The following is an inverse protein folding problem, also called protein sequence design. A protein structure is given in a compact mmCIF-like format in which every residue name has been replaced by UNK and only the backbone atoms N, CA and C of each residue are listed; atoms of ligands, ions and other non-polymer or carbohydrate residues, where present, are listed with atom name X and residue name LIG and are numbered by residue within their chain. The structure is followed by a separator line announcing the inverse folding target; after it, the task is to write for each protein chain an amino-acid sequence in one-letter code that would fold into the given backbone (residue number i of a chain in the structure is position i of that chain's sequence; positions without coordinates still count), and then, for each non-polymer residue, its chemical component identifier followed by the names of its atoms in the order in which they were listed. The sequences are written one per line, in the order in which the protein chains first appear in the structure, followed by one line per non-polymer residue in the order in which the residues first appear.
data_IF_962547931627
#
_entry.id   IF_962547931627
#
_cell.length_a   1.000
_cell.length_b   1.000
_cell.length_c   1.000
_cell.angle_alpha   90.00
_cell.angle_beta   90.00
_cell.angle_gamma   90.00
#
_symmetry.space_group_name_H-M   'P 1'
#
loop_
_entity.id
_entity.type
_entity.pdbx_description
1 polymer ?
#
# COMPACT_ATOMS: atom_id res chain seq x y z
N UNK A 1 -29.26 -26.46 1.85
CA UNK A 1 -27.74 -26.43 2.46
C UNK A 1 -26.85 -26.57 3.31
N UNK A 2 -25.49 -27.57 3.15
CA UNK A 2 -24.74 -27.79 4.55
C UNK A 2 -23.82 -26.35 4.79
N UNK A 3 -23.92 -27.06 6.43
CA UNK A 3 -22.85 -25.52 6.81
C UNK A 3 -21.71 -25.43 6.17
N UNK A 4 -20.83 -26.47 5.26
CA UNK A 4 -19.97 -26.56 4.68
C UNK A 4 -19.99 -25.58 3.80
N UNK A 5 -21.00 -26.02 2.51
CA UNK A 5 -21.31 -25.09 1.57
C UNK A 5 -21.67 -23.17 1.87
N UNK A 6 -22.46 -22.77 2.99
CA UNK A 6 -22.59 -21.81 3.88
C UNK A 6 -20.88 -21.19 4.03
N UNK A 7 -20.32 -21.94 4.87
CA UNK A 7 -18.87 -21.38 5.27
C UNK A 7 -18.06 -21.06 3.39
N UNK A 8 -18.10 -22.19 2.86
CA UNK A 8 -17.21 -21.97 1.27
C UNK A 8 -17.87 -20.63 0.47
N UNK A 9 -19.03 -20.72 0.64
CA UNK A 9 -19.67 -19.23 -0.07
C UNK A 9 -19.11 -17.90 0.71
N UNK A 10 -19.52 -18.08 2.25
CA UNK A 10 -18.75 -16.79 3.03
C UNK A 10 -17.46 -16.51 2.84
N UNK A 11 -16.62 -17.40 2.46
CA UNK A 11 -15.36 -17.63 2.35
C UNK A 11 -14.99 -16.97 0.91
N UNK A 12 -15.77 -17.48 -0.13
CA UNK A 12 -15.47 -16.83 -1.31
C UNK A 12 -16.13 -15.52 -1.60
N UNK A 13 -17.22 -14.99 -0.95
CA UNK A 13 -17.44 -13.83 -0.83
C UNK A 13 -16.53 -12.53 0.01
N UNK A 14 -15.86 -13.32 1.14
CA UNK A 14 -14.89 -12.40 1.64
C UNK A 14 -13.26 -11.59 1.30
N UNK A 15 -13.32 -12.97 0.57
CA UNK A 15 -11.81 -12.89 -0.56
C UNK A 15 -12.42 -11.82 -1.62
N UNK A 16 -13.93 -12.42 -2.49
CA UNK A 16 -14.15 -10.95 -3.14
C UNK A 16 -13.80 -9.73 -3.19
N UNK A 17 -14.14 -8.99 -1.52
CA UNK A 17 -14.19 -7.91 -0.90
C UNK A 17 -12.74 -7.77 -0.28
N UNK A 18 -12.12 -8.62 0.31
CA UNK A 18 -10.72 -8.15 0.94
C UNK A 18 -10.07 -8.11 -0.62
N UNK A 19 -9.32 -9.37 -1.23
CA UNK A 19 -8.30 -9.61 -2.04
C UNK A 19 -8.57 -7.97 -3.19
N UNK A 20 -9.33 -7.00 -3.65
CA UNK A 20 -8.94 -6.30 -4.26
C UNK A 20 -8.52 -5.08 -3.33
N UNK A 21 -8.40 -5.28 -2.14
CA UNK A 21 -8.18 -3.83 -1.19
C UNK A 21 -6.40 -4.07 -0.83
N UNK A 22 -6.13 -5.67 -0.75
CA UNK A 22 -4.28 -6.04 -0.63
C UNK A 22 -4.60 -5.25 -2.00
N UNK A 23 -4.56 -5.60 -3.10
CA UNK A 23 -4.23 -5.34 -4.19
C UNK A 23 -4.13 -3.47 -4.55
N UNK A 24 -4.83 -3.06 -3.87
CA UNK A 24 -4.99 -1.86 -4.47
C UNK A 24 -3.90 -1.09 -3.28
N UNK A 25 -3.75 -1.64 -2.12
CA UNK A 25 -2.85 -1.51 -1.14
C UNK A 25 -1.17 -1.72 -1.18
N UNK A 26 -1.38 -2.88 -2.30
CA UNK A 26 -0.07 -2.98 -2.96
C UNK A 26 0.77 -2.29 -3.78
N UNK A 27 -0.22 -1.77 -4.42
CA UNK A 27 0.07 -1.20 -5.72
C UNK A 27 0.43 0.28 -5.35
N UNK A 28 -0.20 0.89 -4.47
CA UNK A 28 0.43 2.34 -3.51
C UNK A 28 1.09 1.90 -2.46
N UNK A 29 1.45 0.96 -1.83
CA UNK A 29 3.55 0.95 -0.98
C UNK A 29 4.34 0.54 -2.42
N UNK A 30 4.04 0.11 -3.68
CA UNK A 30 4.99 0.79 -4.47
C UNK A 30 4.87 2.17 -4.85
N UNK A 31 3.90 2.48 -5.27
CA UNK A 31 4.33 3.57 -5.63
C UNK A 31 5.13 4.65 -4.75
N UNK A 32 4.69 4.56 -3.38
CA UNK A 32 5.25 4.95 -2.34
C UNK A 32 6.77 5.13 -2.62
N UNK A 33 7.00 3.55 -2.61
CA UNK A 33 8.40 3.03 -2.50
C UNK A 33 9.34 3.73 -3.76
N UNK A 34 8.85 4.00 -4.54
CA UNK A 34 9.02 4.27 -6.14
C UNK A 34 9.55 6.00 -5.91
N UNK A 35 8.34 6.72 -5.31
CA UNK A 35 8.58 7.87 -4.64
C UNK A 35 10.04 8.30 -3.39
N UNK A 36 9.91 7.52 -2.77
CA UNK A 36 10.86 7.61 -2.22
C UNK A 36 11.96 7.41 -2.67
N UNK A 37 12.48 6.50 -3.64
CA UNK A 37 13.89 6.25 -4.41
C UNK A 37 14.00 7.44 -5.03
N UNK A 38 13.13 7.87 -5.71
CA UNK A 38 13.56 9.23 -6.55
C UNK A 38 13.93 10.08 -5.92
N UNK A 39 13.52 9.88 -4.49
CA UNK A 39 14.12 11.36 -3.54
C UNK A 39 15.24 11.38 -3.31
N UNK A 40 15.69 10.08 -3.06
CA UNK A 40 17.27 9.41 -2.82
C UNK A 40 18.05 9.15 -3.69
N UNK A 41 18.39 9.85 -4.87
CA UNK A 41 19.09 10.05 -6.25
C UNK A 41 19.92 11.05 -6.37
N UNK A 42 20.93 10.71 -6.25
CA UNK A 42 22.48 11.59 -7.02
C UNK A 42 22.48 11.67 -8.16
N UNK A 43 23.26 12.93 -8.44
CA UNK A 43 23.68 12.36 -9.48
C UNK A 43 25.32 12.58 -9.87
N UNK A 44 26.13 11.61 -10.46
CA UNK A 44 27.43 11.31 -10.48
C UNK A 44 27.99 11.50 -11.98
N UNK A 45 29.26 12.20 -11.97
CA UNK A 45 29.82 12.08 -13.65
C UNK A 45 31.05 11.33 -13.38
N UNK A 46 31.09 9.71 -14.23
CA UNK A 46 32.33 8.66 -14.25
C UNK A 46 33.77 9.55 -14.99
N UNK A 47 34.53 9.10 -14.39
CA UNK A 47 35.86 9.54 -15.30
C UNK A 47 35.95 9.54 -16.44
N UNK A 48 35.33 8.22 -16.95
CA UNK A 48 35.08 7.70 -18.35
C UNK A 48 34.22 7.77 -19.66
N UNK A 49 33.01 9.44 -18.80
CA UNK A 49 31.68 9.37 -19.73
C UNK A 49 31.95 10.57 -20.27
N UNK A 50 33.12 11.11 -20.63
CA UNK A 50 33.39 12.22 -21.74
C UNK A 50 33.65 12.04 -23.17
N UNK A 51 33.03 12.66 -24.19
CA UNK A 51 33.81 12.77 -25.35
C UNK A 51 33.67 13.79 -25.66
N UNK A 52 34.15 14.45 -27.03
CA UNK A 52 34.10 15.55 -28.04
C UNK A 52 33.45 15.06 -29.01
N UNK A 53 32.67 15.93 -29.09
CA UNK A 53 31.17 15.64 -30.34
C UNK A 53 31.24 16.42 -31.83
N UNK A 54 32.12 17.69 -31.18
CA UNK A 54 33.10 18.25 -32.89
C UNK A 54 33.94 19.47 -31.81
N UNK A 55 34.64 20.43 -32.83
CA UNK A 55 35.37 21.17 -32.45
C UNK A 55 35.34 22.33 -31.57
N UNK A 56 34.15 22.23 -31.35
CA UNK A 56 33.68 23.36 -30.26
C UNK A 56 32.46 22.47 -29.11
N UNK A 57 32.19 21.15 -29.23
CA UNK A 57 31.29 20.54 -28.19
C UNK A 57 31.97 19.23 -28.19
N UNK A 58 31.34 19.17 -26.50
CA UNK A 58 31.91 17.97 -25.43
C UNK A 58 30.81 17.32 -24.96
N UNK A 59 30.29 15.80 -24.88
CA UNK A 59 29.04 15.77 -24.38
C UNK A 59 29.46 14.89 -22.61
N UNK A 60 28.76 14.91 -21.67
CA UNK A 60 28.64 13.75 -20.33
C UNK A 60 27.70 13.60 -20.53
N UNK A 61 27.96 12.08 -20.22
CA UNK A 61 27.16 10.90 -19.25
C UNK A 61 26.84 11.57 -18.27
N UNK A 62 25.55 11.54 -17.11
CA UNK A 62 25.45 11.63 -16.09
C UNK A 62 24.54 10.40 -15.53
N UNK A 63 25.15 9.97 -14.30
CA UNK A 63 24.71 8.68 -13.92
C UNK A 63 23.68 9.02 -12.53
N UNK A 64 23.02 8.43 -12.85
CA UNK A 64 21.70 8.72 -11.79
C UNK A 64 22.34 7.03 -10.61
N UNK A 65 22.63 7.48 -9.38
CA UNK A 65 22.70 6.95 -8.20
C UNK A 65 21.90 6.57 -7.28
N UNK A 66 20.93 5.46 -6.23
CA UNK A 66 20.63 5.56 -5.49
C UNK A 66 21.56 5.85 -4.28
N UNK A 67 21.03 6.81 -3.38
CA UNK A 67 21.77 7.03 -2.04
C UNK A 67 21.30 6.44 -1.68
N UNK A 68 21.77 5.33 -0.89
CA UNK A 68 21.59 4.03 -0.18
C UNK A 68 21.78 4.23 1.63
N UNK A 69 22.40 5.69 1.77
CA UNK A 69 22.02 6.26 3.22
C UNK A 69 20.78 6.57 3.69
N UNK A 70 19.95 7.38 2.42
CA UNK A 70 18.71 7.97 2.58
C UNK A 70 17.63 6.91 2.11
N UNK A 71 18.12 5.69 1.56
CA UNK A 71 17.13 4.63 1.13
C UNK A 71 16.67 3.58 1.99
N UNK A 72 15.30 3.83 2.82
CA UNK A 72 14.71 2.84 3.93
C UNK A 72 14.54 1.67 2.87
N UNK A 73 15.43 0.95 3.21
CA UNK A 73 15.44 -0.55 3.13
C UNK A 73 13.85 -1.08 3.92
N UNK A 74 12.86 -1.09 3.12
CA UNK A 74 12.01 -1.33 3.56
C UNK A 74 12.20 -3.41 3.72
N UNK A 75 12.85 -4.11 3.09
CA UNK A 75 12.67 -5.78 3.34
C UNK A 75 12.97 -5.67 4.50
N UNK A 76 13.98 -4.81 5.02
CA UNK A 76 14.63 -5.43 6.59
C UNK A 76 13.35 -4.87 7.49
N UNK A 77 12.79 -4.17 7.15
CA UNK A 77 11.82 -3.74 8.49
C UNK A 77 10.44 -4.16 8.20
N UNK A 78 10.21 -4.98 7.54
CA UNK A 78 8.69 -5.79 7.36
C UNK A 78 8.90 -6.93 8.10
N UNK A 79 9.82 -7.53 8.91
CA UNK A 79 9.78 -8.97 9.96
C UNK A 79 8.91 -8.06 10.58
N UNK A 80 9.15 -7.02 11.11
CA UNK A 80 8.48 -6.18 12.89
C UNK A 80 6.98 -6.53 12.88
N UNK A 81 6.29 -5.94 11.80
CA UNK A 81 5.31 -5.24 12.07
C UNK A 81 4.82 -4.06 12.67
N UNK A 82 6.42 -3.48 12.27
CA UNK A 82 6.44 -2.30 12.94
C UNK A 82 6.22 -1.21 12.20
N UNK A 83 6.01 0.24 12.36
CA UNK A 83 6.51 1.72 11.61
C UNK A 83 7.64 2.46 12.35
N UNK A 84 8.81 1.75 12.61
CA UNK A 84 10.31 2.33 13.65
C UNK A 84 9.32 1.98 14.61
N UNK A 85 9.63 2.55 15.85
CA UNK A 85 8.92 1.56 17.15
C UNK A 85 7.66 1.88 17.55
N UNK A 86 6.78 2.54 16.29
CA UNK A 86 5.43 2.43 16.34
C UNK A 86 4.84 1.30 16.39
N UNK A 87 3.17 0.61 17.18
CA UNK A 87 2.74 -0.45 16.02
C UNK A 87 1.23 0.52 15.44
N UNK A 88 1.60 -0.48 14.31
CA UNK A 88 0.38 0.27 13.86
C UNK A 88 -0.74 0.22 14.25
N UNK A 89 -2.23 0.90 14.14
CA UNK A 89 -3.51 0.52 14.44
C UNK A 89 -4.20 0.55 13.21
N UNK A 90 -3.96 0.17 12.16
CA UNK A 90 -4.93 -0.18 11.36
C UNK A 90 -6.65 0.09 11.32
N UNK A 91 -6.98 -0.66 12.78
CA UNK A 91 -8.37 -0.05 12.92
C UNK A 91 -9.13 1.00 13.47
N UNK A 92 -7.70 1.95 13.87
CA UNK A 92 -8.22 3.25 14.08
C UNK A 92 -8.12 3.64 12.92
N UNK A 93 -7.84 3.72 11.81
CA UNK A 93 -7.63 4.70 10.34
C UNK A 93 -9.15 5.11 10.27
N UNK A 94 -8.74 6.24 10.30
CA UNK A 94 -10.00 7.06 9.40
C UNK A 94 -10.30 7.85 8.13
N UNK A 95 -8.70 7.93 7.69
CA UNK A 95 -8.06 8.80 6.43
C UNK A 95 -7.25 7.07 6.12
N UNK A 96 -7.14 7.32 4.70
CA UNK A 96 -5.94 6.65 4.21
C UNK A 96 -4.52 7.80 3.38
N UNK A 97 -3.97 7.64 3.72
CA UNK A 97 -2.78 8.56 3.28
C UNK A 97 -2.16 7.71 1.71
N UNK A 98 -2.35 8.06 1.08
CA UNK A 98 -2.16 8.02 -0.59
C UNK A 98 -0.73 9.27 -1.34
N UNK A 99 -0.13 8.63 -2.12
CA UNK A 99 0.71 9.16 -3.09
C UNK A 99 -0.07 10.67 -3.36
N UNK A 100 -0.26 11.77 -3.54
CA UNK A 100 -0.43 13.37 -4.46
C UNK A 100 0.33 12.94 -5.78
N UNK A 101 -0.28 12.78 -6.42
CA UNK A 101 0.58 12.95 -7.96
C UNK A 101 0.96 14.12 -8.41
N UNK A 102 0.41 14.87 -8.64
CA UNK A 102 0.03 16.23 -8.69
C UNK A 102 0.94 16.95 -8.21
N UNK A 103 1.40 16.55 -6.68
CA UNK A 103 2.74 17.03 -5.87
C UNK A 103 3.92 16.46 -6.11
N UNK A 104 4.16 15.02 -6.92
CA UNK A 104 5.60 14.52 -7.00
C UNK A 104 6.36 15.14 -7.79
N UNK A 105 6.44 15.97 -8.94
CA UNK A 105 7.35 16.45 -9.14
C UNK A 105 7.99 17.35 -8.96
N UNK A 106 7.34 18.15 -7.02
CA UNK A 106 7.81 19.33 -6.68
C UNK A 106 8.35 18.82 -5.47
N UNK A 107 8.78 17.12 -5.33
CA UNK A 107 9.56 16.61 -4.41
C UNK A 107 10.91 16.08 -4.98
N UNK A 108 11.49 16.25 -5.84
CA UNK A 108 12.42 15.38 -6.55
C UNK A 108 13.51 16.53 -5.90
N UNK A 109 14.61 15.65 -4.68
CA UNK A 109 15.43 16.30 -4.56
C UNK A 109 16.53 17.29 -6.07
N UNK A 110 16.73 18.82 -5.69
CA UNK A 110 16.91 19.11 -6.82
C UNK A 110 18.39 18.99 -6.28
N UNK A 111 19.01 18.06 -7.01
CA UNK A 111 19.73 17.99 -7.60
C UNK A 111 21.17 18.87 -8.71
N UNK A 112 21.98 19.32 -8.09
CA UNK A 112 22.83 19.87 -8.94
C UNK A 112 24.30 19.55 -8.75
N UNK A 113 24.94 19.84 -10.04
CA UNK A 113 26.07 19.76 -10.98
C UNK A 113 27.12 21.02 -10.89
N UNK A 114 28.11 20.48 -10.13
CA UNK A 114 28.87 21.95 -9.90
C UNK A 114 30.29 22.08 -11.08
N UNK A 115 30.28 22.08 -12.16
CA UNK A 115 31.07 22.54 -13.32
C UNK A 115 31.91 23.43 -12.84
N UNK A 116 33.27 23.66 -12.62
CA UNK A 116 34.57 24.80 -12.51
C UNK A 116 35.33 24.37 -13.11
N UNK A 117 35.52 25.56 -14.11
CA UNK A 117 36.50 26.23 -14.61
C UNK A 117 37.09 27.33 -14.82
N UNK A 118 38.45 26.89 -14.76
CA UNK A 118 39.18 27.60 -14.43
C UNK A 118 39.09 29.56 -15.08
N UNK A 119 39.14 30.36 -14.02
CA UNK A 119 39.02 31.53 -14.91
C UNK A 119 37.63 32.61 -15.25
N UNK A 120 36.85 31.36 -15.01
CA UNK A 120 35.59 32.12 -16.03
C UNK A 120 34.16 32.44 -15.55
N UNK A 121 34.04 32.09 -14.36
CA UNK A 121 32.95 33.17 -13.67
C UNK A 121 33.55 34.25 -12.37
N UNK A 122 32.98 35.68 -12.13
CA UNK A 122 32.89 36.81 -11.61
C UNK A 122 31.09 36.57 -10.93
N UNK A 123 30.54 36.30 -11.36
CA UNK A 123 29.56 36.70 -10.55
C UNK A 123 28.58 35.67 -9.42
N UNK A 124 28.04 36.63 -8.59
CA UNK A 124 27.68 35.98 -7.40
C UNK A 124 27.29 34.48 -7.14
N UNK A 125 27.44 34.58 -5.74
CA UNK A 125 26.81 32.89 -5.16
C UNK A 125 25.77 32.54 -5.58
N UNK A 126 24.72 33.59 -6.00
CA UNK A 126 22.97 33.03 -6.04
C UNK A 126 22.86 32.34 -6.89
N UNK A 127 21.75 31.59 -7.09
CA UNK A 127 20.33 31.02 -8.29
C UNK A 127 20.15 32.15 -9.05
N UNK A 128 20.07 31.80 -10.06
CA UNK A 128 19.29 32.93 -11.34
C UNK A 128 19.35 31.97 -13.08
N UNK A 129 18.32 32.50 -13.83
CA UNK A 129 18.62 32.08 -14.55
C UNK A 129 19.99 31.51 -15.57
N UNK A 130 19.62 30.50 -16.26
CA UNK A 130 20.97 29.67 -16.92
C UNK A 130 21.69 31.16 -17.92
N UNK A 131 20.97 31.68 -18.44
CA UNK A 131 21.32 33.14 -19.28
C UNK A 131 21.68 34.24 -18.45
N UNK A 132 21.22 34.54 -17.38
CA UNK A 132 21.53 35.57 -16.72
C UNK A 132 22.93 34.84 -15.99
N UNK A 133 23.17 33.83 -15.27
CA UNK A 133 24.60 33.37 -14.83
C UNK A 133 25.81 33.18 -15.77
N UNK A 134 25.28 33.03 -16.99
CA UNK A 134 25.93 32.84 -18.19
C UNK A 134 26.33 33.76 -18.47
N UNK A 135 25.86 35.15 -18.71
CA UNK A 135 26.26 36.72 -19.50
C UNK A 135 26.72 37.50 -18.28
N UNK A 136 27.10 36.88 -16.90
CA UNK A 136 27.67 37.50 -16.19
C UNK A 136 28.98 36.56 -15.32
N UNK A 137 29.29 35.89 -16.42
CA UNK A 137 30.33 34.74 -16.08
C UNK A 137 31.06 35.70 -17.20
N UNK A 138 32.58 36.39 -16.70
CA UNK A 138 33.41 36.72 -17.72
C UNK A 138 34.22 35.42 -18.54
N UNK A 139 34.10 36.18 -20.37
CA UNK A 139 34.87 35.25 -20.73
C UNK A 139 36.57 35.64 -20.85
N UNK A 140 36.94 35.09 -19.58
CA UNK A 140 38.18 34.79 -19.51
C UNK A 140 38.56 33.65 -20.70
N UNK A 141 39.64 33.71 -21.17
CA UNK A 141 40.34 32.53 -22.25
C UNK A 141 40.50 31.49 -21.40
N UNK A 142 39.41 30.61 -21.25
CA UNK A 142 39.65 29.35 -21.29
C UNK A 142 40.30 28.69 -21.55
N UNK A 143 41.37 28.29 -20.60
CA UNK A 143 43.02 28.17 -21.08
C UNK A 143 42.69 26.73 -21.02
N UNK A 144 42.07 26.59 -20.19
CA UNK A 144 41.71 24.32 -19.76
C UNK A 144 40.33 24.26 -19.71
N UNK A 145 40.17 23.34 -20.73
CA UNK A 145 38.58 22.81 -21.01
C UNK A 145 38.49 21.69 -20.16
N UNK A 146 39.35 21.13 -19.15
CA UNK A 146 38.71 19.92 -18.02
C UNK A 146 38.04 20.57 -16.79
N UNK A 147 37.26 20.44 -16.66
CA UNK A 147 36.24 21.62 -15.91
C UNK A 147 36.68 20.21 -14.46
N UNK A 148 36.38 20.75 -13.09
CA UNK A 148 36.37 19.83 -12.47
C UNK A 148 35.13 19.98 -11.57
N UNK A 149 34.55 18.37 -11.32
CA UNK A 149 33.37 18.31 -10.59
C UNK A 149 33.62 18.69 -9.34
N UNK A 150 32.27 19.21 -8.75
CA UNK A 150 31.95 19.36 -7.33
C UNK A 150 31.40 18.08 -6.59
N UNK A 151 31.22 17.71 -5.10
CA UNK A 151 30.88 16.72 -5.05
C UNK A 151 29.47 16.90 -5.37
N UNK A 152 28.17 16.06 -5.74
CA UNK A 152 26.82 16.48 -5.78
C UNK A 152 26.20 16.85 -4.24
N UNK A 153 25.57 18.18 -4.12
CA UNK A 153 25.50 18.51 -3.34
C UNK A 153 24.11 18.81 -3.23
N UNK A 154 23.38 17.79 -2.21
CA UNK A 154 21.79 17.87 -2.01
C UNK A 154 21.17 19.51 -1.46
N UNK A 155 20.80 19.85 -2.18
CA UNK A 155 20.74 21.68 -2.05
C UNK A 155 19.15 21.94 -0.96
N UNK A 156 18.42 20.46 -1.33
CA UNK A 156 17.03 20.72 -0.11
C UNK A 156 17.06 19.42 0.55
N UNK A 157 16.64 19.30 1.75
CA UNK A 157 15.95 18.73 2.46
C UNK A 157 14.27 18.32 1.53
N UNK A 158 14.27 17.45 0.92
CA UNK A 158 13.07 16.76 0.41
C UNK A 158 11.56 17.59 0.78
N UNK A 159 11.01 18.26 0.27
CA UNK A 159 10.14 19.16 -0.15
C UNK A 159 8.60 18.02 0.85
N UNK A 160 8.13 18.46 1.87
CA UNK A 160 7.09 17.92 2.48
C UNK A 160 6.55 16.27 1.98
N UNK A 161 6.41 15.44 2.37
CA UNK A 161 6.09 14.01 1.42
C UNK A 161 4.67 13.92 0.48
N UNK A 162 4.61 14.15 -0.56
CA UNK A 162 3.64 14.32 -1.86
C UNK A 162 2.01 13.45 -1.16
N UNK A 163 1.57 13.41 -0.13
CA UNK A 163 0.87 12.90 0.31
C UNK A 163 -0.70 13.87 0.37
N UNK A 164 -2.00 12.97 -0.28
CA UNK A 164 -2.83 13.51 0.36
C UNK A 164 -3.61 12.55 1.26
N UNK A 165 -4.88 12.85 1.67
CA UNK A 165 -5.20 12.23 3.06
C UNK A 165 -6.76 11.78 1.91
N UNK A 166 -7.46 10.36 1.95
CA UNK A 166 -8.52 9.74 1.44
C UNK A 166 -9.18 10.11 2.60
N UNK A 167 -10.54 10.33 2.50
CA UNK A 167 -11.58 9.94 3.88
C UNK A 167 -12.23 8.40 3.07
N UNK A 168 -12.22 7.38 3.89
CA UNK A 168 -13.23 6.32 4.29
C UNK A 168 -14.32 6.34 4.31
N UNK A 169 -14.88 6.97 5.49
CA UNK A 169 -16.09 7.10 5.95
C UNK A 169 -17.00 8.34 5.70
N UNK A 170 -17.88 8.13 6.12
CA UNK A 170 -19.36 9.49 6.53
C UNK A 170 -18.76 9.88 8.08
N UNK A 171 -18.62 11.10 7.62
CA UNK A 171 -18.25 11.57 8.66
C UNK A 171 -16.68 12.08 9.37
N UNK A 172 -16.17 11.60 8.63
CA UNK A 172 -14.28 10.94 9.25
C UNK A 172 -14.58 10.25 9.91
N UNK A 173 -15.75 9.32 10.13
CA UNK A 173 -16.03 8.50 11.64
C UNK A 173 -15.99 6.93 10.85
N UNK A 174 -15.22 6.07 11.98
CA UNK A 174 -15.29 4.47 11.73
C UNK A 174 -16.44 3.93 11.59
N UNK A 175 -17.25 4.39 12.92
CA UNK A 175 -18.60 3.64 13.04
C UNK A 175 -19.61 4.21 12.24
N UNK A 176 -19.20 5.13 10.93
CA UNK A 176 -20.39 5.17 10.16
C UNK A 176 -20.17 4.28 8.97
N UNK A 177 -20.92 4.43 7.83
CA UNK A 177 -20.52 3.81 6.83
C UNK A 177 -19.64 4.00 5.96
N UNK A 178 -19.12 3.40 5.14
CA UNK A 178 -18.33 3.86 3.73
C UNK A 178 -19.06 5.42 3.41
N UNK A 179 -17.75 6.13 2.69
CA UNK A 179 -18.09 7.10 2.19
C UNK A 179 -18.94 6.86 0.60
N UNK A 180 -20.24 7.44 1.09
CA UNK A 180 -21.13 7.25 -0.26
C UNK A 180 -20.89 7.94 -1.43
N UNK A 181 -19.93 8.83 -1.41
CA UNK A 181 -19.57 9.81 -2.75
C UNK A 181 -18.70 8.57 -3.66
N UNK A 182 -18.02 7.36 -2.69
CA UNK A 182 -17.43 7.01 -3.51
C UNK A 182 -17.73 5.48 -3.68
N UNK A 183 -19.14 5.49 -4.14
CA UNK A 183 -20.34 4.23 -4.11
C UNK A 183 -20.30 3.44 -5.30
N UNK A 184 -20.11 4.93 -6.51
CA UNK A 184 -19.80 4.61 -7.98
C UNK A 184 -18.55 4.17 -7.98
N UNK A 185 -17.33 4.67 -7.74
CA UNK A 185 -16.16 4.68 -7.70
C UNK A 185 -15.54 4.03 -8.72
N UNK A 186 -14.68 3.84 -9.96
CA UNK A 186 -14.18 3.04 -10.85
C UNK A 186 -12.46 2.93 -10.74
N UNK A 187 -11.81 2.27 -11.09
CA UNK A 187 -10.17 2.21 -10.89
C UNK A 187 -10.02 3.16 -12.30
N UNK A 188 -10.27 3.36 -13.55
CA UNK A 188 -10.44 4.20 -14.67
C UNK A 188 -11.19 5.60 -14.37
N UNK A 189 -12.17 5.69 -13.21
CA UNK A 189 -12.80 7.24 -13.75
C UNK A 189 -12.75 7.58 -12.44
N UNK A 190 -12.38 7.29 -11.20
CA UNK A 190 -12.20 7.89 -9.59
C UNK A 190 -11.37 6.67 -8.76
N UNK A 191 -9.83 6.83 -9.48
CA UNK A 191 -8.85 5.99 -8.62
C UNK A 191 -8.90 6.34 -7.33
N UNK A 192 -8.91 7.37 -7.06
CA UNK A 192 -9.12 7.36 -5.71
C UNK A 192 -10.26 7.50 -4.62
N UNK A 193 -11.07 7.38 -5.06
CA UNK A 193 -12.41 6.51 -4.42
C UNK A 193 -12.61 5.27 -4.51
N UNK A 194 -12.40 4.40 -5.84
CA UNK A 194 -11.86 3.14 -5.97
C UNK A 194 -11.27 2.77 -4.42
N UNK A 195 -10.27 3.35 -4.59
CA UNK A 195 -9.05 3.03 -2.97
C UNK A 195 -9.96 2.90 -1.55
N UNK A 196 -10.82 4.17 -1.37
CA UNK A 196 -10.94 4.67 -0.23
C UNK A 196 -12.52 3.34 -0.16
N UNK A 197 -13.11 3.40 -1.48
CA UNK A 197 -14.71 2.24 -1.44
C UNK A 197 -13.90 1.21 -0.90
N UNK A 198 -12.81 0.27 -1.67
CA UNK A 198 -12.28 -0.49 -1.61
C UNK A 198 -11.90 -1.30 -0.17
N UNK A 199 -10.98 -0.27 0.04
CA UNK A 199 -9.98 -0.54 1.51
C UNK A 199 -11.50 -0.31 3.00
N UNK A 200 -12.23 0.61 2.78
CA UNK A 200 -13.71 0.82 3.94
C UNK A 200 -14.07 -0.43 3.55
N UNK A 201 -14.70 -1.32 2.71
CA UNK A 201 -15.25 -2.08 2.53
C UNK A 201 -15.12 -3.64 2.75
N UNK A 202 -13.51 -3.71 2.80
CA UNK A 202 -12.55 -4.53 3.56
C UNK A 202 -12.25 -4.53 5.13
N UNK A 203 -12.30 -3.34 5.32
CA UNK A 203 -12.54 -2.61 6.82
C UNK A 203 -13.65 -3.22 7.48
N UNK A 204 -14.87 -2.90 7.15
CA UNK A 204 -16.29 -3.22 7.54
C UNK A 204 -16.77 -4.52 7.27
N UNK A 205 -15.66 -5.50 6.28
CA UNK A 205 -16.42 -6.53 6.44
C UNK A 205 -16.03 -7.77 7.36
N UNK A 206 -17.06 -8.19 7.87
CA UNK A 206 -17.48 -9.51 9.31
C UNK A 206 -17.34 -10.74 8.54
N UNK A 207 -17.13 -11.45 9.11
CA UNK A 207 -17.08 -13.04 7.94
C UNK A 207 -17.91 -13.79 9.57
N UNK A 208 -19.29 -13.77 8.72
CA UNK A 208 -19.77 -15.12 9.14
C UNK A 208 -19.62 -16.51 8.91
N UNK A 209 -18.81 -16.70 10.04
CA UNK A 209 -18.56 -18.39 9.93
C UNK A 209 -19.99 -19.52 10.70
N UNK A 210 -20.20 -20.25 10.20
CA UNK A 210 -21.09 -20.97 10.84
C UNK A 210 -20.22 -22.10 11.06
N UNK A 211 -20.00 -22.25 12.27
CA UNK A 211 -19.35 -23.05 13.29
C UNK A 211 -20.30 -24.58 12.71
N UNK A 212 -19.32 -25.57 12.91
CA UNK A 212 -19.60 -27.12 13.02
C UNK A 212 -20.84 -27.32 14.08
N UNK A 213 -21.78 -28.00 13.81
CA UNK A 213 -22.08 -28.32 15.00
C UNK A 213 -21.32 -29.16 15.98
N UNK A 214 -21.27 -28.61 17.21
CA UNK A 214 -20.41 -29.23 18.24
C UNK A 214 -20.67 -30.79 18.28
N UNK A 215 -19.95 -31.80 18.56
CA UNK A 215 -19.70 -33.36 17.80
C UNK A 215 -20.37 -34.06 19.30
N UNK A 216 -20.76 -32.95 20.16
CA UNK A 216 -21.36 -33.84 21.29
C UNK A 216 -22.95 -34.42 21.10
N UNK A 217 -22.99 -35.41 21.76
CA UNK A 217 -24.48 -36.47 21.87
C UNK A 217 -25.33 -35.22 22.04
N UNK A 218 -25.15 -34.50 22.75
CA UNK A 218 -26.58 -33.09 23.06
C UNK A 218 -26.04 -32.74 21.94
N UNK A 219 -25.01 -31.90 21.10
CA UNK A 219 -25.53 -30.88 19.55
C UNK A 219 -25.64 -31.46 18.78
N UNK A 220 -25.21 -32.70 18.27
CA UNK A 220 -25.93 -33.71 17.67
C UNK A 220 -27.20 -34.03 17.44
N UNK A 221 -27.91 -34.25 18.85
CA UNK A 221 -29.04 -35.13 19.03
C UNK A 221 -30.22 -33.61 18.85
N UNK A 222 -29.96 -32.77 18.74
CA UNK A 222 -30.71 -31.46 17.96
C UNK A 222 -30.57 -31.06 16.93
N UNK A 223 -29.80 -31.62 15.90
CA UNK A 223 -29.03 -30.95 14.74
C UNK A 223 -30.56 -32.12 14.00
N UNK A 224 -30.70 -31.05 12.82
CA UNK A 224 -31.38 -31.81 11.98
C UNK A 224 -31.54 -32.86 11.61
N UNK A 225 -30.18 -33.02 10.17
CA UNK A 225 -29.86 -34.36 9.95
C UNK A 225 -29.68 -35.40 10.76
N UNK A 226 -28.88 -34.87 11.77
CA UNK A 226 -28.86 -36.19 12.71
C UNK A 226 -30.16 -37.02 13.24
N UNK A 227 -31.34 -36.05 13.58
CA UNK A 227 -32.26 -36.40 13.83
C UNK A 227 -33.10 -37.60 12.61
N UNK A 228 -33.16 -37.06 11.27
CA UNK A 228 -33.64 -37.12 10.49
C UNK A 228 -33.12 -38.74 10.06
N UNK A 229 -31.75 -38.71 9.88
CA UNK A 229 -31.12 -40.09 9.95
C UNK A 229 -31.22 -40.97 10.72
N UNK A 230 -31.52 -40.77 12.42
CA UNK A 230 -31.77 -41.03 13.37
C UNK A 230 -33.03 -41.85 13.69
N UNK A 231 -33.94 -41.12 12.68
CA UNK A 231 -35.23 -41.88 12.42
C UNK A 231 -35.38 -42.78 11.45
N UNK A 232 -34.59 -42.66 10.65
CA UNK A 232 -34.49 -43.44 9.23
C UNK A 232 -33.89 -44.58 9.76
N UNK A 233 -32.52 -44.25 10.50
CA UNK A 233 -32.27 -45.58 10.36
C UNK A 233 -32.50 -46.33 12.00
N UNK A 234 -33.26 -46.17 12.90
CA UNK A 234 -33.41 -46.31 14.52
C UNK A 234 -34.87 -46.33 14.46
N UNK A 235 -35.76 -47.05 14.10
CA UNK A 235 -37.53 -46.78 14.30
C UNK A 235 -37.63 -46.91 15.81
N UNK A 236 -36.72 -47.26 16.97
CA UNK A 236 -36.94 -47.48 18.24
C UNK A 236 -37.26 -45.55 18.64
N UNK A 237 -36.56 -44.55 17.71
CA UNK A 237 -36.61 -43.00 18.03
C UNK A 237 -37.36 -42.73 17.08
N UNK A 238 -38.12 -43.16 15.79
CA UNK A 238 -38.85 -42.57 15.23
C UNK A 238 -40.44 -42.36 15.72
N UNK A 239 -40.81 -42.55 16.99
CA UNK A 239 -42.10 -41.56 17.55
C UNK A 239 -41.55 -40.64 17.68
N UNK A 240 -40.17 -40.33 18.06
CA UNK A 240 -39.53 -38.85 18.47
C UNK A 240 -39.80 -37.42 17.12
N UNK A 241 -39.88 -38.66 15.90
CA UNK A 241 -40.22 -38.15 14.73
C UNK A 241 -41.34 -36.70 14.94
N UNK A 242 -40.96 -35.54 15.10
CA UNK A 242 -42.10 -34.37 15.42
C UNK A 242 -42.11 -34.05 17.00
N UNK A 243 -41.78 -35.06 17.48
CA UNK A 243 -41.83 -34.40 19.07
C UNK A 243 -40.85 -33.87 19.45
N UNK A 244 -41.05 -32.86 19.64
CA UNK A 244 -39.76 -32.55 20.30
C UNK A 244 -40.03 -32.11 21.62
N UNK A 245 -40.38 -32.85 22.24
CA UNK A 245 -40.49 -32.83 23.80
C UNK A 245 -38.56 -33.52 24.57
N UNK A 246 -38.80 -32.48 25.49
CA UNK A 246 -37.51 -32.79 26.18
C UNK A 246 -37.26 -34.40 26.64
N UNK A 247 -38.10 -35.03 26.75
CA UNK A 247 -37.83 -36.68 26.87
C UNK A 247 -37.69 -37.46 25.82
N UNK A 248 -38.33 -36.81 24.63
CA UNK A 248 -38.20 -37.80 23.20
C UNK A 248 -36.38 -37.01 22.92
N UNK A 249 -35.66 -35.74 23.11
CA UNK A 249 -34.82 -35.85 22.93
C UNK A 249 -33.57 -35.86 23.83
N UNK A 250 -33.50 -36.39 24.65
CA UNK A 250 -33.14 -36.88 26.19
C UNK A 250 -32.89 -38.02 25.27
N UNK A 251 -33.60 -39.26 25.34
CA UNK A 251 -33.50 -40.49 24.77
C UNK A 251 -32.58 -40.71 23.53
N UNK A 252 -32.22 -39.90 22.36
CA UNK A 252 -31.80 -39.93 21.65
C UNK A 252 -30.55 -39.13 21.86
N UNK A 253 -30.23 -37.94 22.97
CA UNK A 253 -28.99 -37.33 23.37
C UNK A 253 -28.40 -39.14 24.08
N UNK A 254 -29.31 -39.50 25.26
CA UNK A 254 -28.08 -40.42 25.77
C UNK A 254 -27.46 -41.76 24.37
N UNK A 255 -28.20 -42.17 24.06
CA UNK A 255 -27.95 -42.99 22.87
C UNK A 255 -26.58 -42.35 21.99
N UNK A 256 -26.40 -41.04 21.73
CA UNK A 256 -25.29 -40.22 20.71
C UNK A 256 -24.19 -39.79 21.93
N UNK A 257 -24.06 -40.23 23.07
CA UNK A 257 -23.43 -39.91 24.24
C UNK A 257 -22.34 -41.21 24.59
N UNK A 258 -23.22 -42.54 24.26
CA UNK A 258 -22.48 -44.08 24.51
C UNK A 258 -21.86 -44.50 23.28
#
# INVERSE_FOLDING_TARGET
MTKLQHNRQAYETAKGIIQPALTVLAAQRQTIHEHIAANNVKLEIGANDHKSTATTSTERNVTIKIDKNLHCDVAAQRASNKIGNNDPKPLELTKLPVVDENKMGQQAAENHMKLTFERSCVAGNTYGTFSAIGSASAQGTIVDLNPTTGSPTKTTASAKLAKKEIQLYENDNRGKACLAANAAATKDTNPEGYIAKTVCQAIKHTLEVKTMPELSGQALSQEPTTQAIANACLPQFSASSGDTTPAALKKLKYYLED
#
